data_IF_431314814263
#
_entry.id   IF_431314814263
#
_cell.length_a   1.000
_cell.length_b   1.000
_cell.length_c   1.000
_cell.angle_alpha   90.00
_cell.angle_beta   90.00
_cell.angle_gamma   90.00
#
_symmetry.space_group_name_H-M   'P 1'
#
loop_
_entity.id
_entity.type
_entity.pdbx_description
1 polymer ?
#
# COMPACT_ATOMS: atom_id res chain seq x y z
N UNK A 1 2.92 11.67 -15.65
CA UNK A 1 3.58 10.76 -14.87
C UNK A 1 3.04 10.74 -13.61
N UNK A 2 4.03 11.72 -12.73
CA UNK A 2 4.37 12.43 -11.42
C UNK A 2 2.32 12.60 -11.08
N UNK A 3 1.38 13.44 -12.03
CA UNK A 3 -0.08 13.38 -11.24
C UNK A 3 -0.96 12.06 -10.75
N UNK A 4 -0.35 11.41 -12.10
CA UNK A 4 -1.36 9.92 -11.93
C UNK A 4 -0.75 8.99 -10.72
N UNK A 5 0.77 9.22 -10.56
CA UNK A 5 1.01 8.23 -9.07
C UNK A 5 0.36 9.14 -7.72
N UNK A 6 0.37 10.93 -8.23
CA UNK A 6 0.74 11.22 -6.55
C UNK A 6 -1.20 10.93 -6.12
N UNK A 7 -2.39 11.12 -7.53
CA UNK A 7 -3.60 10.43 -7.20
C UNK A 7 -3.73 8.92 -6.97
N UNK A 8 -3.27 8.08 -6.94
CA UNK A 8 -2.88 6.70 -6.79
C UNK A 8 -2.99 6.56 -5.33
N UNK A 9 -1.74 7.53 -5.04
CA UNK A 9 -1.21 7.21 -3.53
C UNK A 9 -2.27 7.83 -2.85
N UNK A 10 -3.15 9.39 -2.85
CA UNK A 10 -4.45 10.02 -2.14
C UNK A 10 -5.24 8.93 -2.15
N UNK A 11 -5.67 7.83 -3.32
CA UNK A 11 -7.38 7.58 -2.91
C UNK A 11 -6.65 6.17 -2.32
N UNK A 12 -5.19 5.38 -2.32
CA UNK A 12 -4.76 4.43 -1.50
C UNK A 12 -4.41 4.64 -0.31
N UNK A 13 -4.40 6.24 -0.03
CA UNK A 13 -4.58 6.67 1.50
C UNK A 13 -5.91 7.04 2.16
N UNK A 14 -6.59 7.18 1.49
CA UNK A 14 -7.68 7.51 1.78
C UNK A 14 -8.53 5.81 2.57
N UNK A 15 -8.42 4.69 0.85
CA UNK A 15 -8.76 3.68 1.02
C UNK A 15 -8.28 3.17 2.65
N UNK A 16 -7.04 3.13 2.86
CA UNK A 16 -6.02 2.66 3.94
C UNK A 16 -6.73 3.11 5.27
N UNK A 17 -6.94 4.10 5.24
CA UNK A 17 -7.71 4.95 6.62
C UNK A 17 -8.94 4.53 7.00
N UNK A 18 -9.67 3.91 6.38
CA UNK A 18 -10.93 3.42 6.72
C UNK A 18 -10.51 1.47 6.75
N UNK A 19 -9.37 0.86 6.09
CA UNK A 19 -9.81 -0.33 5.51
C UNK A 19 -8.41 -1.33 6.57
N UNK A 20 -7.33 -0.57 6.52
CA UNK A 20 -6.28 -0.84 7.65
C UNK A 20 -6.45 -1.25 9.19
N UNK A 21 -7.49 0.03 9.61
CA UNK A 21 -7.63 -0.22 11.23
C UNK A 21 -8.16 -1.50 11.86
N UNK A 22 -9.30 -1.83 11.11
CA UNK A 22 -9.96 -3.41 10.83
C UNK A 22 -9.01 -4.03 11.10
N UNK A 23 -8.21 -4.11 10.62
CA UNK A 23 -6.92 -5.15 11.11
C UNK A 23 -6.41 -5.22 12.47
N UNK A 24 -5.96 -3.88 13.06
CA UNK A 24 -5.30 -3.34 14.36
C UNK A 24 -6.59 -3.32 15.18
N UNK A 25 -7.60 -3.03 14.90
CA UNK A 25 -8.61 -2.66 16.43
C UNK A 25 -8.30 -3.81 17.16
N UNK A 26 -8.77 -3.28 18.59
CA UNK A 26 -8.77 -3.97 19.91
C UNK A 26 -9.73 -3.72 20.44
N UNK A 27 -10.63 -4.49 21.78
CA UNK A 27 -11.88 -4.69 22.04
C UNK A 27 -11.94 -2.92 22.54
N UNK A 28 -10.91 -2.62 23.34
CA UNK A 28 -11.20 -1.06 23.93
C UNK A 28 -11.04 0.31 23.13
N UNK A 29 -10.15 0.09 21.97
CA UNK A 29 -9.56 1.06 21.33
C UNK A 29 -11.26 1.88 20.53
N UNK A 30 -11.13 3.29 20.56
CA UNK A 30 -12.32 4.04 19.32
C UNK A 30 -11.61 3.46 17.97
N UNK A 31 -12.66 3.02 17.34
CA UNK A 31 -11.99 3.17 16.07
C UNK A 31 -11.73 4.30 15.23
N UNK A 32 -11.90 5.67 15.61
CA UNK A 32 -11.17 6.34 15.18
C UNK A 32 -9.89 6.65 15.89
N UNK A 33 -8.84 6.68 17.42
CA UNK A 33 -8.25 6.53 17.28
C UNK A 33 -7.14 5.73 16.40
N UNK A 34 -7.92 4.50 16.27
CA UNK A 34 -6.91 3.73 15.24
C UNK A 34 -6.69 4.16 14.03
N UNK A 35 -7.58 4.48 13.33
CA UNK A 35 -7.48 5.70 12.23
C UNK A 35 -6.82 6.37 11.90
N UNK A 36 -6.63 6.94 13.28
CA UNK A 36 -5.55 8.23 13.27
C UNK A 36 -4.13 7.81 13.27
N UNK A 37 -3.77 6.87 14.79
CA UNK A 37 -2.65 5.73 14.80
C UNK A 37 -2.30 5.35 13.20
N UNK A 38 -2.86 4.83 12.71
CA UNK A 38 -2.15 3.61 11.25
C UNK A 38 -2.15 4.67 10.11
N UNK A 39 -2.85 5.73 10.24
CA UNK A 39 -2.88 6.41 9.26
C UNK A 39 -1.91 7.54 9.24
N UNK A 40 -1.29 7.86 10.41
CA UNK A 40 0.18 8.54 10.46
C UNK A 40 0.98 7.72 9.94
N UNK A 41 1.26 6.32 10.34
CA UNK A 41 2.19 5.80 9.55
C UNK A 41 2.10 5.52 8.32
N UNK A 42 1.27 5.04 7.78
CA UNK A 42 0.82 4.85 6.67
C UNK A 42 0.91 5.31 5.50
N UNK A 43 0.31 6.47 6.02
CA UNK A 43 -0.20 7.69 5.00
C UNK A 43 1.29 7.94 4.37
N UNK A 44 2.15 8.59 5.11
CA UNK A 44 3.77 8.61 4.66
C UNK A 44 4.42 7.71 3.42
N UNK A 45 4.67 6.65 4.02
CA UNK A 45 4.66 5.45 2.84
C UNK A 45 4.42 5.39 2.03
N UNK A 46 2.53 5.20 1.71
CA UNK A 46 2.21 5.18 0.06
C UNK A 46 2.72 6.29 0.16
N UNK A 47 2.75 7.73 0.21
CA UNK A 47 2.87 8.64 -0.61
C UNK A 47 4.69 8.64 -0.85
N UNK A 48 5.57 8.34 0.08
CA UNK A 48 7.25 8.15 -0.29
C UNK A 48 7.37 6.43 -1.17
N UNK A 49 7.10 5.72 -0.35
CA UNK A 49 7.69 4.32 -0.74
C UNK A 49 6.69 3.95 -2.11
N UNK A 50 5.21 3.84 -1.48
CA UNK A 50 4.11 3.58 -2.81
C UNK A 50 4.30 4.65 -3.99
N UNK A 51 4.66 5.55 -4.26
CA UNK A 51 5.09 6.19 -5.41
C UNK A 51 6.89 5.74 -5.94
N UNK A 52 7.59 5.79 -5.18
CA UNK A 52 9.13 5.25 -5.28
C UNK A 52 8.93 4.03 -6.37
N UNK A 53 8.36 2.64 -5.38
CA UNK A 53 7.90 1.58 -6.01
C UNK A 53 7.34 1.68 -6.96
N UNK A 54 6.36 2.16 -7.21
CA UNK A 54 5.49 2.31 -8.71
C UNK A 54 5.90 2.97 -9.87
N UNK A 55 6.93 3.86 -9.41
CA UNK A 55 7.81 4.35 -11.03
C UNK A 55 8.84 3.11 -11.12
N UNK A 56 9.22 2.65 -10.07
CA UNK A 56 10.71 1.27 -10.56
C UNK A 56 9.84 0.56 -10.94
N UNK A 57 8.69 -0.23 -10.55
CA UNK A 57 8.04 -0.77 -10.96
C UNK A 57 7.78 -0.91 -12.70
N UNK A 58 6.97 0.46 -13.15
CA UNK A 58 7.02 0.92 -14.23
C UNK A 58 7.83 0.67 -15.18
N UNK A 59 8.99 1.22 -14.71
CA UNK A 59 10.45 0.97 -15.44
C UNK A 59 10.91 -0.55 -15.47
N UNK A 60 10.79 -1.24 -14.83
CA UNK A 60 10.84 -2.69 -14.92
C UNK A 60 10.03 -3.44 -15.95
N UNK A 61 8.65 -3.42 -15.81
CA UNK A 61 7.63 -3.70 -16.05
C UNK A 61 7.59 -3.35 -17.87
N UNK A 62 7.80 -2.05 -17.97
CA UNK A 62 8.46 -1.60 -19.81
C UNK A 62 8.94 -2.35 -20.50
N UNK A 63 9.99 -3.32 -19.80
CA UNK A 63 10.86 -3.75 -20.42
C UNK A 63 10.80 -5.45 -20.68
N UNK A 64 9.08 -5.84 -20.51
CA UNK A 64 8.77 -6.92 -20.75
C UNK A 64 7.31 -6.39 -21.39
N UNK A 65 6.89 -6.07 -22.62
CA UNK A 65 5.51 -5.79 -22.93
C UNK A 65 4.86 -6.68 -23.08
N UNK A 66 5.11 -7.75 -23.66
CA UNK A 66 4.02 -9.06 -23.54
C UNK A 66 3.27 -9.34 -22.01
N UNK A 67 4.40 -8.83 -20.79
CA UNK A 67 3.57 -9.44 -19.44
C UNK A 67 3.80 -7.92 -18.16
N UNK A 68 3.70 -7.01 -18.93
CA UNK A 68 3.76 -5.26 -18.41
C UNK A 68 2.94 -5.35 -17.11
N UNK A 69 1.44 -5.99 -17.26
CA UNK A 69 0.73 -5.93 -15.84
C UNK A 69 0.90 -6.80 -15.34
N UNK A 70 1.48 -8.15 -15.25
CA UNK A 70 1.75 -9.19 -14.08
C UNK A 70 3.02 -8.59 -13.68
N UNK A 71 3.38 -8.47 -13.98
CA UNK A 71 5.43 -7.55 -13.82
C UNK A 71 5.22 -6.91 -12.96
N UNK A 72 4.06 -5.87 -12.94
CA UNK A 72 4.04 -4.39 -12.43
C UNK A 72 3.05 -5.02 -11.25
N UNK A 73 1.92 -5.98 -11.34
CA UNK A 73 1.51 -6.33 -10.06
C UNK A 73 2.01 -7.07 -9.18
N UNK A 74 2.69 -8.06 -9.90
CA UNK A 74 4.02 -8.82 -8.79
C UNK A 74 4.97 -7.83 -7.98
N UNK A 75 5.41 -6.78 -8.63
CA UNK A 75 6.03 -5.69 -8.10
C UNK A 75 5.72 -4.88 -7.22
N UNK A 76 4.48 -4.18 -7.51
CA UNK A 76 3.36 -3.80 -6.12
C UNK A 76 3.72 -4.80 -4.92
N UNK A 77 2.97 -6.00 -5.00
CA UNK A 77 2.89 -6.39 -4.05
C UNK A 77 4.04 -6.71 -2.78
N UNK A 78 5.23 -7.13 -3.75
CA UNK A 78 6.70 -7.84 -3.11
C UNK A 78 6.81 -6.22 -2.64
N UNK A 79 6.71 -5.13 -2.98
CA UNK A 79 7.36 -3.91 -2.31
C UNK A 79 6.01 -3.23 -1.35
N UNK A 80 4.53 -3.96 -1.22
CA UNK A 80 3.82 -3.12 -0.48
C UNK A 80 4.35 -4.11 1.06
N UNK A 81 4.45 -5.31 0.63
CA UNK A 81 4.94 -6.11 1.81
C UNK A 81 6.11 -5.83 2.22
N UNK A 82 6.95 -5.32 1.90
CA UNK A 82 8.74 -5.17 2.48
C UNK A 82 8.42 -3.84 2.53
N UNK A 83 7.82 -2.45 2.03
CA UNK A 83 8.03 -1.20 2.58
C UNK A 83 6.72 -0.95 3.86
N UNK A 84 5.81 -1.27 3.40
CA UNK A 84 4.48 -1.12 4.07
C UNK A 84 4.39 -2.02 5.66
N UNK A 85 4.20 -2.84 5.28
CA UNK A 85 3.92 -4.10 6.31
C UNK A 85 5.07 -3.81 7.51
N UNK A 86 6.46 -3.63 7.41
CA UNK A 86 7.84 -3.32 8.06
C UNK A 86 7.33 -1.99 9.04
N UNK A 87 6.78 -1.10 8.91
CA UNK A 87 6.88 0.72 10.26
C UNK A 87 5.17 0.62 10.22
N UNK A 88 4.30 0.06 9.67
CA UNK A 88 3.24 0.09 10.34
C UNK A 88 3.14 -0.80 11.71
N UNK A 89 4.15 -1.09 12.15
CA UNK A 89 4.28 -2.30 13.35
C UNK A 89 4.85 -0.91 14.62
N UNK A 90 5.46 -0.42 14.54
CA UNK A 90 6.12 0.65 15.63
C UNK A 90 5.16 0.38 16.60
N UNK A 91 3.79 0.58 16.52
CA UNK A 91 2.89 0.14 18.06
C UNK A 91 2.61 -1.12 18.53
N UNK A 92 3.16 -2.00 17.74
CA UNK A 92 2.99 -3.78 18.12
C UNK A 92 4.33 -4.92 18.28
N UNK A 93 5.50 -3.91 18.99
CA UNK A 93 6.92 -4.91 18.68
C UNK A 93 7.21 -5.60 19.84
N UNK A 94 5.13 -5.75 20.42
CA UNK A 94 5.24 -7.10 21.11
C UNK A 94 4.78 -8.36 20.95
N UNK A 95 4.26 -8.19 20.24
CA UNK A 95 3.19 -9.36 19.30
C UNK A 95 4.40 -10.58 18.91
N UNK A 96 3.06 -11.76 19.38
CA UNK A 96 3.90 -13.32 18.57
C UNK A 96 4.31 -12.82 17.08
N UNK A 97 5.27 -13.48 16.67
CA UNK A 97 6.52 -13.63 15.70
C UNK A 97 5.11 -14.07 14.26
N UNK A 98 4.33 -14.74 14.67
CA UNK A 98 3.60 -15.55 13.53
C UNK A 98 2.31 -14.42 13.33
N UNK A 99 1.55 -13.70 14.27
CA UNK A 99 1.30 -11.93 14.00
C UNK A 99 1.52 -11.14 13.34
N UNK A 100 2.53 -11.09 13.83
CA UNK A 100 3.68 -10.25 13.12
C UNK A 100 3.99 -10.27 11.59
N UNK A 101 4.47 -11.65 11.42
CA UNK A 101 4.21 -11.84 9.67
C UNK A 101 2.82 -11.65 9.28
N UNK A 102 1.90 -12.28 9.40
CA UNK A 102 0.31 -12.20 9.04
C UNK A 102 -0.14 -10.56 9.22
N UNK A 103 0.78 -10.01 10.17
CA UNK A 103 -0.15 -8.56 9.57
C UNK A 103 0.94 -7.81 8.89
N UNK A 104 2.10 -7.87 8.74
CA UNK A 104 2.89 -7.34 7.51
C UNK A 104 2.12 -7.85 6.17
N UNK A 105 2.34 -9.02 5.74
CA UNK A 105 1.37 -9.31 5.15
C UNK A 105 0.20 -8.94 4.29
N UNK A 106 -1.02 -8.71 5.53
CA UNK A 106 -1.81 -8.23 5.28
C UNK A 106 -2.28 -6.79 4.56
N UNK A 107 -1.92 -6.01 5.71
CA UNK A 107 -1.55 -4.25 5.52
C UNK A 107 -0.83 -4.17 3.99
N UNK A 108 0.20 -4.88 4.33
CA UNK A 108 1.06 -4.53 2.86
C UNK A 108 0.29 -4.73 1.67
N UNK A 109 -0.62 -5.91 1.54
CA UNK A 109 -0.93 -6.23 0.22
C UNK A 109 -2.16 -5.94 -0.02
N UNK A 110 -3.49 -5.11 0.82
CA UNK A 110 -3.83 -4.34 1.03
C UNK A 110 -3.72 -3.15 0.29
N UNK A 111 -2.93 -2.64 0.81
CA UNK A 111 -2.07 -1.06 0.12
C UNK A 111 -1.29 -1.04 -1.21
N UNK A 112 -0.90 -2.37 -1.42
CA UNK A 112 -0.16 -2.64 -2.73
C UNK A 112 -1.35 -2.74 -3.69
N UNK A 113 -2.60 -3.69 -3.44
CA UNK A 113 -3.33 -3.96 -4.24
C UNK A 113 -4.44 -2.86 -4.79
N UNK A 114 -5.03 -2.07 -3.74
CA UNK A 114 -5.29 -0.43 -3.58
C UNK A 114 -4.69 0.27 -4.93
N UNK A 115 -3.24 0.26 -4.75
CA UNK A 115 -2.18 1.61 -5.06
C UNK A 115 -2.39 0.92 -6.50
N UNK A 116 -1.87 -0.49 -6.86
CA UNK A 116 -1.68 -0.88 -8.44
C UNK A 116 -3.25 -0.78 -9.11
N UNK A 117 -4.17 -0.85 -8.31
CA UNK A 117 -5.85 -0.77 -9.05
C UNK A 117 -5.78 0.74 -9.83
N UNK A 118 -5.64 1.68 -8.42
CA UNK A 118 -5.94 2.96 -9.02
C UNK A 118 -4.86 3.28 -9.79
N UNK A 119 -3.79 3.08 -9.78
CA UNK A 119 -2.49 3.39 -11.14
C UNK A 119 -2.91 3.19 -12.04
N UNK A 120 -3.79 1.58 -12.13
CA UNK A 120 -4.13 1.29 -13.54
C UNK A 120 -5.10 1.68 -14.15
N UNK A 121 -6.28 2.15 -13.23
CA UNK A 121 -7.58 2.98 -13.63
C UNK A 121 -7.30 4.04 -13.95
N UNK A 122 -6.27 4.81 -13.41
CA UNK A 122 -6.01 6.47 -13.31
C UNK A 122 -5.48 6.47 -15.40
N UNK A 123 -4.44 5.22 -15.34
CA UNK A 123 -3.80 5.04 -16.34
C UNK A 123 -4.64 4.98 -17.79
N UNK A 124 -5.59 3.95 -17.63
CA UNK A 124 -6.63 4.02 -18.86
C UNK A 124 -7.43 5.24 -18.70
N UNK A 125 -7.99 5.81 -17.72
CA UNK A 125 -8.48 7.05 -17.98
C UNK A 125 -7.89 8.08 -19.07
N UNK A 126 -6.68 8.21 -18.36
CA UNK A 126 -5.73 9.45 -18.98
C UNK A 126 -5.27 8.76 -20.65
N UNK A 127 -5.19 7.47 -21.05
CA UNK A 127 -4.77 7.53 -22.29
C UNK A 127 -5.93 7.58 -23.13
N UNK A 128 -7.24 7.86 -23.02
CA UNK A 128 -8.13 8.41 -23.97
C UNK A 128 -7.72 9.51 -25.07
#
# INVERSE_FOLDING_TARGET
MGDRKLLAALLTSIVSFFVLPLVFMQPYDTYFEVCLGVSIVSAPIIFTYGIFTSIWAERVANRREKKKELVMFALHGAFGIGFIGIPCLYPFWDTDFFMYGWTILVCGMICSIFYYFFDLFIRKLLIK
#
